data_IF_719071163302
#
_entry.id   IF_719071163302
#
_cell.length_a   1.000
_cell.length_b   1.000
_cell.length_c   1.000
_cell.angle_alpha   90.00
_cell.angle_beta   90.00
_cell.angle_gamma   90.00
#
_symmetry.space_group_name_H-M   'P 1'
#
loop_
_entity.id
_entity.type
_entity.pdbx_description
1 polymer ?
#
# COMPACT_ATOMS: atom_id res chain seq x y z
N UNK A 1 7.88 11.13 0.43
CA UNK A 1 8.24 9.94 -0.75
C UNK A 1 7.08 9.04 -0.15
N UNK A 2 7.07 7.76 -1.18
CA UNK A 2 6.57 6.64 -0.48
C UNK A 2 7.13 6.05 0.71
N UNK A 3 6.44 5.34 1.86
CA UNK A 3 7.17 4.65 2.84
C UNK A 3 7.96 3.64 2.66
N UNK A 4 7.92 2.75 1.41
CA UNK A 4 8.99 2.20 0.89
C UNK A 4 10.52 2.43 0.50
N UNK A 5 10.54 3.70 0.81
CA UNK A 5 11.91 4.73 0.08
C UNK A 5 12.51 4.61 1.73
N UNK A 6 12.30 4.87 3.03
CA UNK A 6 12.19 4.47 4.62
C UNK A 6 13.41 6.05 4.89
N UNK A 7 14.55 5.81 5.12
CA UNK A 7 15.39 7.12 5.16
C UNK A 7 15.85 7.26 3.91
N UNK A 8 16.11 6.75 3.03
CA UNK A 8 17.44 6.23 1.84
C UNK A 8 17.67 7.90 1.50
N UNK A 9 17.02 8.57 1.37
CA UNK A 9 17.71 9.95 0.85
C UNK A 9 17.75 10.98 1.47
N UNK A 10 17.35 10.78 3.29
CA UNK A 10 17.92 11.71 4.46
C UNK A 10 19.15 11.44 4.50
N UNK A 11 19.78 9.89 4.68
CA UNK A 11 21.31 9.93 5.01
C UNK A 11 22.35 10.12 4.31
N UNK A 12 21.93 11.45 3.36
CA UNK A 12 22.84 11.17 2.00
C UNK A 12 23.55 13.01 2.36
N UNK A 13 25.21 12.86 2.13
CA UNK A 13 25.73 14.31 2.50
C UNK A 13 25.39 15.22 1.56
N UNK A 14 25.24 14.46 0.14
CA UNK A 14 25.34 15.65 -1.06
C UNK A 14 24.37 16.73 -0.88
N UNK A 15 23.08 16.38 -0.06
CA UNK A 15 22.42 17.76 0.37
C UNK A 15 22.66 18.49 1.30
N UNK A 16 24.17 18.68 2.01
CA UNK A 16 23.78 19.54 3.07
C UNK A 16 24.86 20.32 2.92
N UNK A 17 25.44 20.73 1.46
CA UNK A 17 26.22 22.07 1.19
C UNK A 17 25.58 22.42 -0.24
N UNK A 18 24.43 22.55 -0.57
CA UNK A 18 23.53 22.92 -1.55
C UNK A 18 24.08 24.56 -1.65
N UNK A 19 25.04 24.95 -2.49
CA UNK A 19 25.15 26.64 -3.11
C UNK A 19 23.88 27.10 -3.50
N UNK A 20 23.49 28.31 -3.30
CA UNK A 20 21.95 29.06 -3.93
C UNK A 20 22.68 30.38 -4.14
N UNK A 21 21.80 31.46 -4.56
CA UNK A 21 21.67 32.68 -4.35
C UNK A 21 21.09 33.26 -3.85
N UNK A 22 20.59 34.36 -3.22
CA UNK A 22 19.67 35.21 -3.00
C UNK A 22 19.46 36.22 -4.38
N UNK A 23 18.42 37.39 -3.94
CA UNK A 23 18.19 38.28 -4.87
C UNK A 23 19.24 39.08 -5.15
N UNK A 24 20.29 39.45 -4.68
CA UNK A 24 21.32 40.19 -4.25
C UNK A 24 22.62 39.32 -4.92
N UNK A 25 22.46 37.81 -5.82
CA UNK A 25 23.75 37.35 -6.20
C UNK A 25 24.37 36.67 -5.43
N UNK A 26 24.48 36.72 -3.91
CA UNK A 26 25.00 36.80 -3.06
C UNK A 26 24.83 35.23 -2.89
N UNK A 27 26.25 34.51 -2.87
CA UNK A 27 26.20 32.67 -2.62
C UNK A 27 26.10 32.51 -1.34
N UNK A 28 25.25 31.20 -0.76
CA UNK A 28 24.93 31.12 0.35
C UNK A 28 25.02 29.15 0.13
N UNK A 29 25.03 28.47 1.35
CA UNK A 29 24.93 27.56 1.30
C UNK A 29 23.86 26.84 2.70
N UNK A 30 23.00 25.66 1.99
CA UNK A 30 21.63 25.08 2.89
C UNK A 30 22.11 23.66 2.75
N UNK A 31 21.30 23.21 3.95
CA UNK A 31 21.23 21.98 4.62
C UNK A 31 20.11 21.51 3.61
N UNK A 32 19.90 21.03 2.90
CA UNK A 32 18.50 20.31 2.07
C UNK A 32 18.15 19.14 2.68
N UNK A 33 19.04 18.33 3.23
CA UNK A 33 18.93 16.95 4.04
C UNK A 33 17.77 16.63 4.63
N UNK A 34 17.30 17.64 5.33
CA UNK A 34 15.98 17.98 6.30
C UNK A 34 14.54 18.27 5.78
N UNK A 35 14.86 18.63 4.64
CA UNK A 35 13.50 19.06 3.39
C UNK A 35 13.26 17.46 2.94
N UNK A 36 13.94 16.29 3.15
CA UNK A 36 13.59 15.06 2.13
C UNK A 36 12.90 13.97 3.50
N UNK A 37 11.85 14.45 3.54
CA UNK A 37 10.84 13.52 4.82
C UNK A 37 10.36 12.32 3.74
N UNK A 38 10.31 11.01 4.32
CA UNK A 38 9.51 10.10 4.24
C UNK A 38 7.82 10.16 4.47
N UNK A 39 6.96 9.34 3.80
CA UNK A 39 5.79 9.67 4.74
C UNK A 39 6.08 8.77 6.11
N UNK A 40 5.64 9.29 7.15
CA UNK A 40 5.77 8.47 8.45
C UNK A 40 4.65 7.44 8.17
N UNK A 41 5.58 5.98 8.59
CA UNK A 41 4.40 4.83 8.34
C UNK A 41 3.68 5.04 9.89
N UNK A 42 3.03 5.58 10.48
CA UNK A 42 2.26 5.55 11.34
C UNK A 42 1.40 4.43 11.83
N UNK A 43 1.46 3.87 12.46
CA UNK A 43 0.68 2.64 13.69
C UNK A 43 -0.87 3.15 12.82
N UNK A 44 -1.83 3.01 11.82
CA UNK A 44 -3.07 2.80 11.65
C UNK A 44 -3.62 1.38 12.04
N UNK A 45 -3.65 1.76 13.35
CA UNK A 45 -4.08 0.08 14.14
C UNK A 45 -5.78 0.49 14.13
N UNK A 46 -6.33 1.38 13.87
CA UNK A 46 -7.82 2.11 13.36
C UNK A 46 -8.35 1.33 11.93
N UNK A 47 -7.15 1.34 10.84
CA UNK A 47 -7.70 1.12 9.62
C UNK A 47 -7.99 -0.72 9.90
N UNK A 48 -7.03 -1.31 10.74
CA UNK A 48 -6.86 -2.45 10.75
C UNK A 48 -8.17 -3.17 11.81
N UNK A 49 -8.41 -2.41 12.83
CA UNK A 49 -9.78 -3.30 13.38
C UNK A 49 -10.75 -2.76 12.91
N UNK A 50 -11.20 -1.87 12.01
CA UNK A 50 -12.23 -1.58 11.22
C UNK A 50 -12.85 -2.19 10.22
N UNK A 51 -13.08 -3.63 10.81
CA UNK A 51 -13.88 -4.29 9.71
C UNK A 51 -15.50 -4.65 10.25
N UNK A 52 -15.94 -3.07 10.77
CA UNK A 52 -17.32 -3.10 10.78
C UNK A 52 -17.48 -2.53 9.29
N UNK A 53 -17.53 -3.54 8.31
CA UNK A 53 -18.38 -3.57 7.08
C UNK A 53 -19.80 -3.32 6.78
N UNK A 54 -20.50 -2.04 6.99
CA UNK A 54 -22.01 -2.03 6.48
C UNK A 54 -22.05 -2.49 5.03
N UNK A 55 -21.79 -3.86 4.75
CA UNK A 55 -21.73 -4.34 3.42
C UNK A 55 -23.67 -4.46 2.92
N UNK A 56 -23.98 -3.68 2.14
CA UNK A 56 -25.40 -3.67 1.64
C UNK A 56 -24.64 -4.56 0.51
N UNK A 57 -25.65 -6.12 0.70
CA UNK A 57 -25.12 -6.95 -0.83
C UNK A 57 -26.82 -7.35 -1.17
N UNK A 58 -26.80 -7.78 -2.61
CA UNK A 58 -28.03 -8.09 -3.51
C UNK A 58 -27.47 -9.23 -4.03
N UNK A 59 -28.28 -10.48 -4.62
CA UNK A 59 -28.11 -11.09 -5.75
C UNK A 59 -29.63 -11.28 -6.01
N UNK A 60 -29.25 -11.98 -7.43
CA UNK A 60 -30.50 -12.68 -8.27
C UNK A 60 -29.88 -13.58 -8.87
N UNK A 61 -30.44 -14.53 -9.04
CA UNK A 61 -30.41 -15.70 -10.09
C UNK A 61 -31.39 -15.97 -11.04
N UNK A 62 -30.78 -15.32 -12.71
CA UNK A 62 -32.16 -15.73 -13.68
C UNK A 62 -31.70 -17.01 -14.03
N UNK A 63 -32.85 -17.72 -13.40
CA UNK A 63 -32.26 -19.07 -14.87
C UNK A 63 -31.59 -19.80 -13.87
N UNK A 64 -30.90 -20.91 -14.24
CA UNK A 64 -29.39 -21.78 -13.89
C UNK A 64 -28.17 -21.52 -13.81
N UNK A 65 -28.10 -20.76 -14.89
CA UNK A 65 -26.92 -20.05 -15.87
C UNK A 65 -25.89 -18.64 -15.58
N UNK A 66 -27.08 -17.87 -15.39
CA UNK A 66 -27.35 -16.28 -14.44
C UNK A 66 -27.13 -16.00 -13.18
N UNK A 67 -26.14 -15.50 -12.72
CA UNK A 67 -26.21 -15.20 -11.44
C UNK A 67 -25.70 -13.05 -12.11
N UNK A 68 -26.04 -12.39 -10.87
CA UNK A 68 -26.20 -11.26 -10.50
C UNK A 68 -25.79 -11.00 -9.28
N UNK A 69 -24.39 -10.24 -8.72
CA UNK A 69 -24.48 -9.43 -7.36
C UNK A 69 -24.30 -8.19 -7.34
N UNK A 70 -24.81 -7.26 -6.19
CA UNK A 70 -23.88 -6.04 -6.38
C UNK A 70 -23.58 -6.14 -5.05
N UNK A 71 -22.66 -5.29 -4.60
CA UNK A 71 -22.43 -4.45 -3.08
C UNK A 71 -21.91 -3.19 -2.94
N UNK A 72 -22.43 -3.01 -2.02
CA UNK A 72 -21.88 -1.34 -1.56
C UNK A 72 -21.48 -1.64 -0.04
N UNK A 73 -20.08 -1.53 -0.09
CA UNK A 73 -19.35 -0.98 1.06
C UNK A 73 -18.46 0.08 1.52
N UNK A 74 -19.40 0.41 3.16
CA UNK A 74 -19.29 1.88 3.48
C UNK A 74 -18.16 1.62 4.13
N UNK A 75 -16.66 2.28 3.95
CA UNK A 75 -15.49 2.15 4.95
C UNK A 75 -15.41 3.64 5.87
N UNK A 76 -15.49 3.82 7.02
CA UNK A 76 -14.66 5.10 7.35
C UNK A 76 -13.46 5.12 7.49
N UNK A 77 -12.97 5.70 6.29
CA UNK A 77 -11.31 5.95 6.25
C UNK A 77 -11.13 7.03 6.53
N UNK A 78 -10.25 7.59 8.13
CA UNK A 78 -10.10 8.82 8.48
C UNK A 78 -8.46 8.59 7.62
N UNK A 79 -8.77 9.14 6.30
CA UNK A 79 -6.90 9.14 5.65
C UNK A 79 -6.48 9.73 6.90
N UNK A 80 -5.15 9.80 6.84
CA UNK A 80 -4.04 10.55 7.68
C UNK A 80 -3.45 11.13 6.33
N UNK A 81 -4.02 12.21 5.37
CA UNK A 81 -3.45 12.74 4.83
C UNK A 81 -2.93 13.96 5.41
N UNK A 82 -1.56 13.39 5.32
CA UNK A 82 -0.37 14.87 6.18
C UNK A 82 -0.81 15.58 7.60
N UNK A 83 -1.91 15.27 8.18
CA UNK A 83 -2.14 15.92 9.58
C UNK A 83 -0.90 16.04 10.41
N UNK A 84 0.22 14.70 10.21
CA UNK A 84 0.90 15.10 11.34
C UNK A 84 2.31 16.63 10.89
N UNK A 85 2.21 16.72 9.96
CA UNK A 85 3.85 17.69 8.89
C UNK A 85 3.12 19.11 9.19
N UNK A 86 1.98 19.66 9.13
CA UNK A 86 1.36 21.00 9.03
C UNK A 86 0.32 21.65 9.76
N UNK A 87 0.87 22.61 10.60
CA UNK A 87 -0.05 23.70 11.27
C UNK A 87 -2.10 23.04 11.72
N UNK A 88 -2.36 23.23 13.01
CA UNK A 88 -3.23 23.29 13.29
C UNK A 88 -5.06 23.49 12.81
N UNK A 89 -4.24 24.62 11.77
CA UNK A 89 -5.27 25.21 10.76
C UNK A 89 -5.73 23.89 9.86
N UNK A 90 -4.96 22.95 9.36
CA UNK A 90 -5.22 21.87 8.21
C UNK A 90 -6.08 20.50 9.03
N UNK A 91 -5.93 20.57 10.47
CA UNK A 91 -6.89 19.62 11.30
C UNK A 91 -8.36 19.47 10.48
N UNK A 92 -9.33 20.85 10.03
CA UNK A 92 -10.14 20.85 9.70
C UNK A 92 -10.36 20.25 8.31
N UNK A 93 -9.84 20.13 7.52
CA UNK A 93 -9.30 19.54 6.31
C UNK A 93 -9.34 17.65 6.79
N UNK A 94 -9.24 17.18 8.04
CA UNK A 94 -9.03 16.18 8.00
C UNK A 94 -10.56 15.49 8.33
N UNK A 95 -11.30 15.86 7.24
CA UNK A 95 -12.70 15.71 6.97
C UNK A 95 -12.74 14.18 6.69
N UNK A 96 -13.04 13.02 7.47
CA UNK A 96 -13.75 11.71 6.89
C UNK A 96 -13.18 11.76 5.35
N UNK A 97 -12.97 11.32 4.39
CA UNK A 97 -13.50 11.46 3.02
C UNK A 97 -14.12 9.68 2.71
N UNK A 98 -15.34 9.91 2.53
CA UNK A 98 -16.12 8.67 2.61
C UNK A 98 -16.39 8.24 1.30
N UNK A 99 -15.31 7.38 0.87
CA UNK A 99 -15.54 6.49 -0.61
C UNK A 99 -16.32 5.56 -0.52
N UNK A 100 -17.84 5.30 -0.62
CA UNK A 100 -18.44 4.01 -0.56
C UNK A 100 -17.57 3.01 -2.20
N UNK A 101 -16.87 1.50 -1.83
CA UNK A 101 -16.94 0.68 -2.79
C UNK A 101 -17.86 0.46 -3.61
N UNK A 102 -18.17 0.63 -4.84
CA UNK A 102 -19.50 -0.30 -5.28
C UNK A 102 -18.46 -1.60 -6.02
N UNK A 103 -19.19 -2.38 -6.34
CA UNK A 103 -19.03 -3.87 -7.21
C UNK A 103 -20.35 -4.23 -7.67
N UNK A 104 -20.22 -5.12 -8.79
CA UNK A 104 -21.23 -5.32 -9.39
C UNK A 104 -20.70 -6.81 -10.63
N UNK A 105 -21.19 -7.95 -9.75
CA UNK A 105 -20.86 -9.18 -11.14
C UNK A 105 -21.96 -9.77 -11.47
N UNK A 106 -21.58 -10.00 -13.33
CA UNK A 106 -22.46 -10.64 -13.74
C UNK A 106 -21.48 -12.23 -14.19
N UNK A 107 -22.42 -13.12 -13.66
CA UNK A 107 -21.55 -14.48 -14.30
C UNK A 107 -22.89 -15.16 -15.29
N UNK A 108 -22.23 -15.67 -16.31
CA UNK A 108 -22.51 -16.74 -17.45
C UNK A 108 -22.13 -18.03 -17.31
N UNK A 109 -22.52 -19.21 -17.51
CA UNK A 109 -22.28 -20.32 -17.64
C UNK A 109 -20.86 -20.13 -16.94
N UNK A 110 -20.25 -19.83 -16.16
CA UNK A 110 -19.33 -19.81 -15.54
C UNK A 110 -18.13 -18.19 -15.60
N UNK A 111 -18.21 -18.08 -17.04
CA UNK A 111 -17.77 -16.72 -17.02
C UNK A 111 -18.45 -15.31 -16.48
N UNK A 112 -17.47 -14.68 -15.68
CA UNK A 112 -17.89 -13.73 -14.84
C UNK A 112 -17.19 -12.58 -15.15
N UNK A 113 -18.01 -11.62 -15.35
CA UNK A 113 -17.62 -9.84 -15.23
C UNK A 113 -18.12 -9.18 -13.99
N UNK A 114 -16.98 -8.53 -13.94
CA UNK A 114 -16.64 -7.49 -12.75
C UNK A 114 -16.48 -6.57 -12.79
N UNK A 115 -17.01 -5.23 -12.35
CA UNK A 115 -17.65 -3.84 -12.40
C UNK A 115 -16.55 -3.28 -10.98
N UNK A 116 -16.11 -2.44 -10.93
CA UNK A 116 -16.05 -1.74 -9.68
C UNK A 116 -15.09 -0.80 -9.68
N UNK A 117 -15.45 0.19 -8.20
CA UNK A 117 -15.49 1.90 -8.33
C UNK A 117 -15.47 1.69 -6.50
N UNK A 118 -14.12 2.59 -6.43
CA UNK A 118 -13.58 2.84 -5.08
C UNK A 118 -12.47 2.71 -4.59
N UNK A 119 -11.89 2.42 -3.46
CA UNK A 119 -10.92 1.55 -2.98
C UNK A 119 -10.65 0.11 -2.95
N UNK A 120 -9.48 -0.50 -2.85
CA UNK A 120 -8.92 -1.50 -3.01
C UNK A 120 -9.63 -2.71 -4.00
N UNK A 121 -9.84 -1.87 -5.06
CA UNK A 121 -10.85 -3.26 -6.27
C UNK A 121 -10.11 -4.04 -6.71
N UNK A 122 -9.65 -4.60 -6.89
CA UNK A 122 -8.48 -5.39 -7.55
C UNK A 122 -9.00 -6.81 -6.47
N UNK A 123 -8.40 -6.33 -4.73
CA UNK A 123 -8.95 -7.77 -4.23
C UNK A 123 -9.91 -8.58 -4.26
N UNK A 124 -10.95 -8.67 -4.88
CA UNK A 124 -12.65 -8.81 -4.20
C UNK A 124 -12.43 -10.71 -4.03
N UNK A 125 -11.77 -11.28 -5.08
CA UNK A 125 -11.82 -12.43 -4.94
C UNK A 125 -11.54 -13.34 -3.63
N UNK A 126 -9.98 -13.58 -3.04
CA UNK A 126 -9.77 -13.77 -2.08
C UNK A 126 -10.34 -12.99 -0.60
N UNK A 127 -10.41 -12.01 -0.72
CA UNK A 127 -10.42 -11.29 0.90
C UNK A 127 -11.96 -11.68 1.18
N UNK A 128 -13.04 -12.26 0.42
CA UNK A 128 -14.09 -12.49 0.80
C UNK A 128 -14.23 -14.35 1.26
N UNK A 129 -13.05 -14.82 0.96
CA UNK A 129 -13.04 -15.95 1.01
C UNK A 129 -12.23 -16.52 2.52
N UNK A 130 -11.77 -15.86 2.89
CA UNK A 130 -10.88 -16.33 3.95
C UNK A 130 -10.83 -15.18 5.20
N UNK A 131 -12.33 -15.41 5.64
CA UNK A 131 -12.46 -14.73 7.32
C UNK A 131 -11.47 -13.75 7.97
N UNK A 132 -11.13 -12.99 7.30
CA UNK A 132 -9.99 -11.87 7.65
C UNK A 132 -8.53 -12.56 8.10
N UNK A 133 -8.51 -13.31 7.67
CA UNK A 133 -6.62 -13.75 7.91
C UNK A 133 -5.85 -12.90 6.54
N UNK A 134 -5.19 -12.19 7.71
CA UNK A 134 -4.10 -11.00 6.57
C UNK A 134 -4.53 -9.62 6.39
N UNK A 135 -3.75 -8.75 5.75
CA UNK A 135 -4.51 -7.77 5.22
C UNK A 135 -4.59 -7.96 4.18
N UNK A 136 -5.96 -6.96 3.47
CA UNK A 136 -6.58 -7.28 2.41
C UNK A 136 -5.58 -7.70 0.83
N UNK A 137 -5.95 -8.16 -0.15
CA UNK A 137 -4.98 -8.93 -1.04
C UNK A 137 -3.61 -7.96 -1.60
N UNK A 138 -2.74 -8.00 -1.92
CA UNK A 138 -1.36 -7.94 -1.83
C UNK A 138 -1.52 -7.19 -3.08
N UNK A 139 -2.41 -7.06 -4.30
CA UNK A 139 -2.15 -6.15 -5.45
C UNK A 139 -2.98 -4.52 -4.52
N UNK A 140 -3.33 -4.59 -3.38
CA UNK A 140 -3.38 -3.06 -2.54
C UNK A 140 -2.15 -2.84 -2.18
N UNK A 141 -1.14 -3.48 -2.03
CA UNK A 141 0.35 -2.93 -1.60
C UNK A 141 0.92 -2.01 -2.55
N UNK A 142 0.81 -2.51 -3.98
CA UNK A 142 1.34 -1.69 -5.22
C UNK A 142 0.30 -0.98 -5.80
N UNK A 143 -1.46 -1.22 -5.90
CA UNK A 143 -2.64 -0.58 -6.53
C UNK A 143 -3.58 -0.25 -5.24
N UNK A 144 -3.31 0.56 -3.97
CA UNK A 144 -3.76 0.76 -3.13
C UNK A 144 -4.42 2.25 -3.39
N UNK A 145 -5.75 2.65 -4.41
CA UNK A 145 -5.83 4.01 -4.11
C UNK A 145 -7.45 4.23 -3.61
N UNK A 146 -7.84 5.36 -3.22
CA UNK A 146 -9.00 6.04 -2.69
C UNK A 146 -10.23 5.79 -3.78
N UNK A 147 -9.75 6.13 -5.25
CA UNK A 147 -10.86 6.32 -6.24
C UNK A 147 -10.53 5.85 -7.35
N UNK A 148 -10.55 4.35 -7.00
CA UNK A 148 -10.07 3.54 -8.57
C UNK A 148 -11.24 2.89 -8.88
N UNK A 149 -11.32 2.81 -10.84
CA UNK A 149 -12.20 1.88 -11.63
C UNK A 149 -11.93 0.77 -11.66
N UNK A 150 -11.90 -0.42 -11.87
CA UNK A 150 -11.71 -1.66 -12.18
C UNK A 150 -12.72 -2.59 -12.81
N UNK A 151 -12.09 -3.05 -13.98
CA UNK A 151 -12.95 -4.23 -14.85
C UNK A 151 -12.22 -5.71 -14.81
N UNK A 152 -13.02 -6.47 -14.98
CA UNK A 152 -12.18 -7.73 -14.75
C UNK A 152 -13.50 -9.11 -15.33
N UNK A 153 -12.50 -10.14 -15.99
CA UNK A 153 -13.08 -10.75 -16.77
C UNK A 153 -12.55 -12.02 -16.26
N UNK A 154 -13.24 -12.93 -15.29
CA UNK A 154 -12.73 -14.36 -14.91
C UNK A 154 -13.65 -15.64 -15.76
N UNK A 155 -13.15 -16.68 -16.24
CA UNK A 155 -13.34 -18.12 -16.51
C UNK A 155 -12.78 -19.32 -15.78
N UNK A 156 -13.49 -20.16 -15.85
CA UNK A 156 -13.02 -21.22 -15.06
C UNK A 156 -12.28 -22.14 -16.21
N UNK A 157 -10.88 -22.56 -15.50
CA UNK A 157 -10.41 -24.02 -16.56
C UNK A 157 -10.71 -25.27 -15.89
N UNK A 158 -11.24 -25.36 -14.55
CA UNK A 158 -11.87 -26.65 -14.21
C UNK A 158 -12.58 -26.27 -13.00
N UNK A 159 -12.90 -27.52 -11.93
CA UNK A 159 -13.65 -27.04 -10.58
C UNK A 159 -13.32 -26.05 -10.05
N UNK A 160 -12.15 -26.16 -9.97
CA UNK A 160 -10.94 -25.32 -9.00
C UNK A 160 -10.22 -24.51 -9.11
N UNK A 161 -10.06 -24.51 -10.60
CA UNK A 161 -9.05 -23.15 -11.27
C UNK A 161 -10.12 -22.20 -12.01
N UNK A 162 -9.29 -20.63 -11.66
CA UNK A 162 -9.59 -19.58 -12.45
C UNK A 162 -8.90 -18.78 -12.67
N UNK A 163 -8.59 -18.54 -14.30
CA UNK A 163 -8.51 -17.55 -15.14
C UNK A 163 -8.90 -16.06 -15.01
N UNK A 164 -8.07 -15.15 -14.68
CA UNK A 164 -8.60 -13.74 -14.37
C UNK A 164 -8.58 -12.41 -15.23
N UNK A 165 -8.16 -11.54 -16.15
CA UNK A 165 -7.68 -10.68 -16.76
C UNK A 165 -8.22 -9.09 -16.06
N UNK A 166 -7.82 -8.31 -15.42
CA UNK A 166 -8.25 -7.58 -14.67
C UNK A 166 -7.28 -6.02 -15.46
N UNK A 167 -8.01 -5.29 -15.31
CA UNK A 167 -7.65 -3.93 -15.55
C UNK A 167 -8.20 -2.79 -15.05
N UNK A 168 -7.47 -2.01 -14.07
CA UNK A 168 -8.43 -0.78 -13.02
C UNK A 168 -6.99 0.67 -13.63
N UNK A 169 -8.15 1.58 -13.02
CA UNK A 169 -7.48 2.73 -13.23
C UNK A 169 -8.12 3.70 -12.00
N UNK A 170 -7.05 4.51 -11.39
CA UNK A 170 -7.05 5.84 -10.67
C UNK A 170 -7.20 6.81 -10.76
N UNK A 171 -7.90 7.62 -11.16
CA UNK A 171 -8.16 8.96 -11.44
C UNK A 171 -7.37 9.95 -10.62
N UNK A 172 -6.87 10.69 -10.98
CA UNK A 172 -6.15 12.04 -10.31
C UNK A 172 -7.06 12.40 -9.16
N UNK A 173 -6.92 11.93 -8.04
CA UNK A 173 -7.93 12.73 -6.68
C UNK A 173 -7.64 14.09 -6.71
N UNK A 174 -9.17 14.51 -6.81
CA UNK A 174 -9.40 15.77 -6.25
C UNK A 174 -8.90 16.13 -5.21
N UNK A 175 -7.62 16.53 -5.55
CA UNK A 175 -6.76 16.83 -4.16
C UNK A 175 -6.82 18.02 -3.54
N UNK A 176 -7.06 18.66 -2.59
CA UNK A 176 -7.27 19.89 -1.66
C UNK A 176 -6.68 20.49 -2.80
N UNK A 177 -6.52 21.74 -3.01
CA UNK A 177 -5.33 22.87 -3.87
C UNK A 177 -4.27 22.92 -2.92
N UNK A 178 -4.24 22.96 -1.48
CA UNK A 178 -3.23 23.04 -0.43
C UNK A 178 -2.39 21.83 -0.67
N UNK A 179 -2.79 20.36 -0.72
CA UNK A 179 -2.36 19.07 -1.02
C UNK A 179 -1.55 19.17 -1.82
N UNK A 180 -2.36 19.70 -3.34
CA UNK A 180 -1.47 20.03 -4.46
C UNK A 180 -0.41 21.34 -4.81
N UNK A 181 -0.60 22.33 -3.96
CA UNK A 181 0.25 23.15 -4.16
C UNK A 181 1.48 22.80 -3.05
N UNK A 182 1.92 21.53 -2.09
CA UNK A 182 2.85 20.87 -1.74
C UNK A 182 3.42 19.72 -2.43
N UNK A 183 2.59 18.78 -2.74
CA UNK A 183 2.60 18.04 -3.59
C UNK A 183 3.31 17.82 -5.14
N UNK A 184 3.14 18.41 -5.72
CA UNK A 184 2.79 19.27 -7.09
C UNK A 184 1.29 18.54 -8.02
N UNK A 185 1.73 17.92 -9.12
CA UNK A 185 1.24 17.44 -10.24
C UNK A 185 0.13 16.28 -9.94
N UNK A 186 -1.52 16.58 -9.88
CA UNK A 186 -2.47 15.19 -9.86
C UNK A 186 -1.72 14.09 -10.07
N UNK A 187 -1.36 12.71 -9.46
CA UNK A 187 -1.48 11.91 -10.07
C UNK A 187 -1.83 10.80 -10.46
N UNK A 188 -2.04 10.13 -11.25
CA UNK A 188 -2.58 8.93 -11.70
C UNK A 188 -2.29 7.49 -11.88
N UNK A 189 -2.74 6.27 -11.81
CA UNK A 189 -2.44 5.00 -12.03
C UNK A 189 -3.54 4.33 -12.77
N UNK A 190 -2.47 3.50 -13.60
CA UNK A 190 -3.17 2.08 -14.27
C UNK A 190 -2.52 1.10 -14.08
N UNK A 191 -3.38 -0.05 -14.01
CA UNK A 191 -2.90 -1.60 -13.85
C UNK A 191 -3.78 -2.52 -14.89
N UNK A 192 -2.61 -3.07 -15.30
CA UNK A 192 -3.34 -4.46 -15.84
C UNK A 192 -2.76 -5.58 -15.36
N UNK A 193 -3.67 -6.83 -15.75
CA UNK A 193 -2.87 -7.73 -14.61
C UNK A 193 -3.98 -9.04 -15.02
N UNK A 194 -2.87 -10.35 -14.75
CA UNK A 194 -3.46 -11.49 -15.11
C UNK A 194 -3.52 -12.68 -14.09
N UNK A 195 -4.22 -13.21 -13.35
CA UNK A 195 -4.73 -14.04 -12.13
C UNK A 195 -4.76 -15.39 -12.38
N UNK A 196 -3.96 -16.20 -11.88
CA UNK A 196 -4.43 -18.03 -11.83
C UNK A 196 -4.93 -18.25 -10.68
N UNK A 197 -6.44 -18.67 -10.09
CA UNK A 197 -6.36 -19.16 -8.79
C UNK A 197 -6.59 -20.46 -9.13
N UNK A 198 -6.40 -20.99 -7.82
CA UNK A 198 -6.97 -22.52 -7.50
C UNK A 198 -7.63 -22.73 -6.26
N UNK A 199 -8.73 -22.95 -6.05
CA UNK A 199 -9.48 -23.10 -4.53
C UNK A 199 -9.62 -24.60 -4.47
N UNK A 200 -9.20 -25.28 -3.33
CA UNK A 200 -9.32 -26.86 -2.80
C UNK A 200 -9.70 -26.80 -1.81
N UNK A 201 -10.54 -28.32 -1.22
CA UNK A 201 -11.73 -28.40 -0.15
C UNK A 201 -10.54 -27.55 1.31
N UNK A 202 -9.01 -27.72 1.40
CA UNK A 202 -8.19 -27.25 2.41
C UNK A 202 -7.35 -26.19 2.09
N UNK A 203 -8.10 -25.77 1.64
CA UNK A 203 -7.47 -24.05 0.70
C UNK A 203 -6.85 -23.29 -0.70
N UNK A 204 -6.35 -22.74 -0.58
CA UNK A 204 -6.29 -22.18 -1.86
C UNK A 204 -4.96 -21.38 -2.68
N UNK A 205 -4.59 -21.45 -3.87
CA UNK A 205 -3.24 -20.19 -3.69
C UNK A 205 -3.75 -19.29 -4.73
N UNK A 206 -3.19 -18.46 -5.36
CA UNK A 206 -3.45 -17.50 -6.43
C UNK A 206 -1.47 -17.07 -6.77
N UNK A 207 -1.78 -16.93 -8.18
CA UNK A 207 -0.33 -15.88 -8.46
C UNK A 207 -0.87 -15.24 -9.28
N UNK A 208 -0.32 -13.72 -9.50
CA UNK A 208 -0.58 -13.02 -10.37
C UNK A 208 0.45 -12.33 -11.21
N UNK A 209 0.25 -11.87 -12.29
CA UNK A 209 1.13 -11.35 -13.17
C UNK A 209 1.02 -9.99 -13.54
N UNK A 210 1.52 -8.93 -13.64
CA UNK A 210 0.95 -7.29 -13.88
C UNK A 210 1.98 -6.69 -14.13
N UNK A 211 1.31 -5.44 -14.52
CA UNK A 211 2.21 -3.96 -14.01
C UNK A 211 1.22 -3.29 -13.71
N UNK A 212 2.26 -1.94 -13.35
CA UNK A 212 1.25 -0.62 -13.08
C UNK A 212 2.50 0.55 -14.05
N UNK A 213 1.07 1.59 -14.80
CA UNK A 213 2.04 2.72 -15.08
C UNK A 213 1.52 4.00 -14.24
N UNK A 214 2.35 4.45 -13.90
CA UNK A 214 2.59 5.80 -12.99
C UNK A 214 2.25 7.11 -13.54
N UNK A 215 2.16 8.04 -13.53
CA UNK A 215 2.05 9.48 -14.12
C UNK A 215 2.17 10.08 -12.44
N UNK A 216 3.48 10.97 -12.50
CA UNK A 216 3.43 12.23 -11.28
C UNK A 216 3.68 11.59 -10.13
N UNK A 217 4.05 10.28 -9.96
CA UNK A 217 4.42 9.43 -9.04
C UNK A 217 5.16 8.45 -8.96
N UNK A 218 5.89 7.58 -7.87
CA UNK A 218 6.64 6.32 -8.20
C UNK A 218 6.15 5.72 -7.01
N UNK A 219 5.81 4.32 -7.19
CA UNK A 219 5.26 3.04 -6.29
C UNK A 219 4.23 4.11 -5.14
N UNK A 220 2.94 4.65 -5.71
CA UNK A 220 2.34 5.80 -4.90
C UNK A 220 2.96 6.84 -4.32
N UNK A 221 4.10 7.27 -4.07
CA UNK A 221 5.15 8.35 -3.52
C UNK A 221 4.99 9.42 -4.63
N UNK A 222 4.41 10.55 -3.90
CA UNK A 222 4.76 11.84 -4.32
C UNK A 222 5.65 12.40 -4.37
N UNK A 223 6.49 13.41 -4.74
CA UNK A 223 7.56 14.00 -4.76
C UNK A 223 7.70 15.41 -6.01
N UNK A 224 8.16 16.38 -5.62
CA UNK A 224 8.10 18.01 -6.23
C UNK A 224 9.04 18.48 -6.01
N UNK A 225 9.11 20.07 -7.05
CA UNK A 225 10.29 20.71 -7.10
C UNK A 225 11.89 19.95 -7.33
N UNK A 226 12.68 20.56 -6.72
CA UNK A 226 14.15 20.60 -7.09
C UNK A 226 14.29 19.08 -6.57
N UNK A 227 13.54 18.51 -5.51
CA UNK A 227 14.41 16.96 -5.19
C UNK A 227 13.06 16.19 -5.95
N UNK A 228 12.31 16.55 -6.93
CA UNK A 228 11.53 15.19 -7.45
C UNK A 228 12.14 14.12 -8.25
N UNK A 229 11.75 13.16 -7.62
CA UNK A 229 12.15 11.53 -7.92
C UNK A 229 12.27 11.22 -9.47
N UNK A 230 10.92 11.38 -9.72
CA UNK A 230 10.20 11.59 -10.99
C UNK A 230 8.93 12.14 -11.68
N UNK A 231 8.72 12.01 -12.71
CA UNK A 231 7.89 12.14 -13.46
C UNK A 231 6.73 11.37 -13.56
N UNK A 232 7.16 9.80 -13.13
CA UNK A 232 6.51 8.88 -13.69
C UNK A 232 6.76 7.81 -13.32
N UNK A 233 6.02 6.54 -13.33
CA UNK A 233 7.20 5.13 -13.46
C UNK A 233 6.75 3.84 -14.06
N UNK A 234 6.91 3.04 -14.31
CA UNK A 234 6.23 1.69 -14.96
C UNK A 234 6.84 0.40 -14.23
N UNK A 235 6.03 -0.25 -13.29
CA UNK A 235 6.22 -1.34 -13.00
C UNK A 235 6.09 -2.48 -13.06
N UNK A 236 6.62 -3.69 -13.27
CA UNK A 236 6.16 -4.89 -13.64
C UNK A 236 6.51 -5.80 -12.24
N UNK A 237 5.42 -6.83 -12.02
CA UNK A 237 5.43 -7.39 -10.98
C UNK A 237 4.38 -8.93 -11.17
N UNK A 238 5.33 -10.03 -10.41
CA UNK A 238 4.43 -11.15 -9.80
C UNK A 238 4.00 -11.10 -8.13
N UNK A 239 3.08 -11.38 -8.31
CA UNK A 239 2.77 -12.04 -6.48
C UNK A 239 1.98 -13.15 -6.68
N UNK A 240 2.22 -13.81 -5.17
CA UNK A 240 1.60 -15.04 -4.56
C UNK A 240 1.06 -14.70 -3.78
N UNK A 241 -0.02 -15.32 -3.46
CA UNK A 241 -0.73 -15.66 -2.21
C UNK A 241 -1.40 -17.16 -2.15
N UNK A 242 -1.57 -17.64 -0.94
CA UNK A 242 -2.34 -18.75 -0.59
C UNK A 242 -2.42 -18.98 1.28
N UNK A 243 -3.20 -20.29 1.46
CA UNK A 243 -3.64 -20.65 2.83
C UNK A 243 -4.27 -21.64 2.89
N UNK A 244 -4.16 -22.48 4.27
CA UNK A 244 -4.00 -24.03 4.28
C UNK A 244 -4.77 -24.36 5.59
N UNK A 245 -5.88 -24.87 5.48
CA UNK A 245 -5.99 -25.57 6.29
C UNK A 245 -5.44 -26.31 7.42
N UNK A 246 -4.92 -25.90 8.53
CA UNK A 246 -4.21 -27.60 9.56
C UNK A 246 -4.89 -28.26 10.37
N UNK A 247 -6.13 -29.15 9.91
CA UNK A 247 -6.65 -29.95 10.72
C UNK A 247 -6.26 -30.76 11.40
N UNK A 248 -4.95 -31.01 11.37
CA UNK A 248 -3.70 -32.52 12.05
C UNK A 248 -3.28 -31.75 13.25
N UNK A 249 -3.53 -30.21 13.07
CA UNK A 249 -2.53 -30.12 14.07
C UNK A 249 -3.26 -29.71 15.63
N UNK A 250 -2.35 -30.31 16.96
CA UNK A 250 -3.24 -30.54 18.29
C UNK A 250 -4.17 -31.38 18.14
N UNK A 251 -4.01 -32.24 17.39
CA UNK A 251 -5.01 -33.39 17.41
C UNK A 251 -6.22 -33.12 16.90
N UNK A 252 -6.45 -32.04 16.29
CA UNK A 252 -7.88 -31.26 15.80
C UNK A 252 -8.80 -30.99 16.43
N UNK A 253 -8.51 -30.74 18.14
CA UNK A 253 -8.68 -29.82 18.86
C UNK A 253 -9.59 -28.32 18.48
N UNK A 254 -8.74 -27.64 17.67
CA UNK A 254 -9.63 -26.46 17.53
C UNK A 254 -9.08 -26.54 15.74
N UNK A 255 -9.66 -25.79 14.94
CA UNK A 255 -9.65 -25.20 13.74
C UNK A 255 -8.27 -24.56 13.37
N UNK A 256 -7.20 -24.96 12.38
CA UNK A 256 -5.99 -23.98 12.30
C UNK A 256 -5.46 -24.03 11.07
N UNK A 257 -5.68 -22.21 10.67
CA UNK A 257 -5.09 -22.16 9.07
C UNK A 257 -3.97 -21.25 9.26
N UNK A 258 -3.11 -20.96 8.11
CA UNK A 258 -2.15 -20.63 7.63
C UNK A 258 -2.04 -20.26 6.18
N UNK A 259 -1.97 -18.68 6.54
CA UNK A 259 -2.15 -17.55 5.03
C UNK A 259 -0.80 -16.89 5.00
N UNK A 260 -0.29 -16.87 3.79
CA UNK A 260 0.80 -16.56 3.46
C UNK A 260 0.60 -15.71 2.42
N UNK A 261 1.93 -14.64 1.56
CA UNK A 261 2.27 -14.05 0.18
C UNK A 261 3.04 -13.00 0.11
N UNK A 262 3.53 -13.43 -0.83
CA UNK A 262 4.55 -12.11 -1.76
C UNK A 262 4.24 -11.44 -2.84
N UNK A 263 5.06 -10.32 -2.72
CA UNK A 263 4.82 -9.73 -3.83
C UNK A 263 6.23 -9.49 -4.26
N UNK A 264 7.39 -9.78 -5.47
CA UNK A 264 8.34 -9.20 -6.12
C UNK A 264 8.14 -8.14 -7.40
N UNK A 265 8.80 -6.81 -7.29
CA UNK A 265 8.52 -5.55 -7.98
C UNK A 265 9.43 -4.91 -8.49
N UNK A 266 9.67 -5.02 -10.51
CA UNK A 266 10.72 -4.05 -10.45
C UNK A 266 10.15 -2.83 -11.34
N UNK A 267 10.45 -1.76 -10.86
CA UNK A 267 10.04 -0.27 -11.43
C UNK A 267 10.75 0.25 -12.30
N UNK A 268 10.38 0.89 -12.70
CA UNK A 268 11.66 1.96 -13.82
C UNK A 268 11.35 3.48 -13.49
N UNK A 269 11.69 4.01 -12.84
CA UNK A 269 11.33 5.35 -13.09
C UNK A 269 11.43 6.51 -14.08
N UNK A 270 10.31 7.31 -14.55
CA UNK A 270 10.81 8.15 -15.70
C UNK A 270 11.69 9.83 -14.91
N UNK A 271 12.91 10.15 -15.49
CA UNK A 271 13.57 11.01 -14.89
C UNK A 271 13.04 11.89 -14.86
N UNK A 272 12.84 13.29 -13.86
CA UNK A 272 12.36 14.38 -13.93
C UNK A 272 13.24 15.44 -14.69
N UNK A 273 12.51 16.15 -15.13
CA UNK A 273 13.09 17.01 -16.28
C UNK A 273 13.43 18.15 -15.35
N UNK A 274 13.19 18.95 -14.54
CA UNK A 274 13.44 20.00 -13.40
C UNK A 274 14.08 19.42 -11.95
N UNK A 275 15.06 18.41 -12.07
CA UNK A 275 15.52 18.31 -10.71
C UNK A 275 17.10 17.74 -10.50
N UNK A 276 17.71 18.05 -9.40
CA UNK A 276 18.84 17.45 -8.48
C UNK A 276 19.03 16.59 -8.49
N UNK A 277 17.61 15.75 -8.65
CA UNK A 277 18.15 13.93 -8.75
C UNK A 277 17.97 13.65 -9.96
N UNK A 278 18.48 13.20 -10.70
CA UNK A 278 19.22 12.60 -12.17
C UNK A 278 18.76 11.42 -12.48
N UNK A 279 18.59 10.69 -13.56
CA UNK A 279 19.00 9.21 -13.62
C UNK A 279 18.63 8.10 -12.56
N UNK A 280 17.08 7.83 -12.16
CA UNK A 280 16.96 7.25 -11.80
C UNK A 280 17.14 5.67 -12.38
N UNK A 281 17.83 4.68 -11.42
CA UNK A 281 17.87 3.45 -11.85
C UNK A 281 16.78 2.65 -11.84
N UNK A 282 16.65 1.44 -11.58
CA UNK A 282 15.70 0.21 -11.54
C UNK A 282 15.72 0.44 -10.33
N UNK A 283 14.17 0.02 -9.67
CA UNK A 283 14.25 -0.33 -8.30
C UNK A 283 13.48 -1.67 -8.11
N UNK A 284 13.82 -2.09 -7.28
CA UNK A 284 13.24 -3.70 -6.51
C UNK A 284 12.48 -3.64 -5.32
N UNK A 285 11.44 -4.19 -5.32
CA UNK A 285 10.95 -4.20 -4.25
C UNK A 285 10.42 -5.54 -3.71
N UNK A 286 9.65 -5.71 -2.74
CA UNK A 286 9.37 -6.58 -2.08
C UNK A 286 8.50 -6.37 -1.00
N UNK A 287 7.34 -6.57 -0.93
CA UNK A 287 6.18 -6.93 0.68
C UNK A 287 6.34 -8.51 0.45
N UNK A 288 5.79 -8.81 1.45
CA UNK A 288 5.67 -10.36 2.57
C UNK A 288 4.53 -10.35 3.66
N UNK A 289 4.01 -11.15 3.90
CA UNK A 289 3.52 -11.74 4.85
C UNK A 289 3.35 -13.13 5.24
N UNK A 290 3.24 -13.53 6.51
CA UNK A 290 2.67 -14.87 6.93
C UNK A 290 1.53 -14.65 7.99
N UNK A 291 0.73 -15.72 8.23
CA UNK A 291 -0.32 -15.49 9.39
C UNK A 291 -0.51 -17.14 9.34
N UNK A 292 -0.62 -17.01 11.36
CA UNK A 292 -1.41 -18.41 11.70
C UNK A 292 -3.07 -17.81 12.79
N UNK A 293 -3.62 -18.98 12.10
CA UNK A 293 -4.81 -18.67 12.97
C UNK A 293 -5.78 -19.92 13.49
N UNK A 294 -6.40 -19.99 14.83
CA UNK A 294 -7.64 -20.94 14.89
C UNK A 294 -8.16 -19.50 15.67
N UNK A 295 -9.00 -21.08 15.93
CA UNK A 295 -10.59 -20.95 16.19
C UNK A 295 -11.13 -21.19 17.79
N UNK A 296 -11.82 -21.22 18.39
CA UNK A 296 -12.34 -21.91 19.38
C UNK A 296 -11.17 -22.63 20.40
N UNK A 297 -10.08 -21.41 20.91
CA UNK A 297 -9.08 -22.49 21.25
C UNK A 297 -9.06 -21.66 22.80
N UNK A 298 -9.88 -20.59 23.26
CA UNK A 298 -9.85 -20.16 24.73
C UNK A 298 -11.11 -20.23 25.22
N UNK A 299 -11.94 -20.22 24.07
CA UNK A 299 -13.52 -20.07 24.25
C UNK A 299 -14.01 -20.15 22.80
N UNK A 300 -15.46 -20.85 23.16
CA UNK A 300 -16.30 -20.72 21.48
C UNK A 300 -16.45 -19.40 21.50
N UNK A 301 -16.51 -19.41 19.92
CA UNK A 301 -16.61 -18.48 19.05
C UNK A 301 -15.48 -17.66 19.39
N UNK A 302 -14.15 -17.71 19.64
CA UNK A 302 -13.50 -16.56 20.23
C UNK A 302 -12.06 -17.33 18.74
N UNK A 303 -11.25 -16.22 17.94
CA UNK A 303 -10.22 -16.48 17.55
C UNK A 303 -8.67 -15.70 18.07
N UNK A 304 -7.60 -16.56 17.83
CA UNK A 304 -6.27 -15.76 17.74
C UNK A 304 -5.80 -15.62 16.36
N UNK A 305 -4.67 -15.25 16.34
CA UNK A 305 -4.19 -14.93 15.22
C UNK A 305 -2.53 -14.60 15.54
N UNK A 306 -1.29 -14.88 14.53
CA UNK A 306 -0.34 -14.61 14.65
C UNK A 306 0.35 -14.41 13.66
N UNK A 307 0.87 -13.28 13.32
CA UNK A 307 0.85 -12.31 11.89
C UNK A 307 2.44 -11.86 11.47
N UNK A 308 2.95 -12.21 10.52
CA UNK A 308 4.62 -11.83 10.61
C UNK A 308 4.30 -10.83 9.31
N UNK A 309 4.93 -9.77 9.01
CA UNK A 309 5.18 -9.17 8.12
C UNK A 309 6.00 -7.91 7.45
N UNK A 310 6.73 -8.16 6.40
CA UNK A 310 7.30 -6.94 6.02
C UNK A 310 6.47 -5.93 4.99
N UNK A 311 6.16 -4.69 5.11
CA UNK A 311 5.72 -3.95 3.96
C UNK A 311 6.48 -3.36 3.07
N UNK A 312 5.77 -2.75 1.84
CA UNK A 312 6.75 -2.29 0.83
C UNK A 312 8.18 -1.88 1.15
N UNK A 313 9.05 -2.42 0.53
CA UNK A 313 10.38 -1.62 0.60
C UNK A 313 11.24 -1.94 -0.67
N UNK A 314 11.54 -0.78 -0.59
CA UNK A 314 12.84 -0.78 -1.70
C UNK A 314 13.82 -2.09 -0.91
N UNK A 315 14.18 -2.69 -2.31
CA UNK A 315 15.62 -3.77 -1.75
C UNK A 315 16.52 -3.10 -2.99
N UNK A 316 16.76 -2.48 -3.74
CA UNK A 316 17.58 -2.41 -4.36
C UNK A 316 17.30 -1.28 -5.60
N UNK A 317 17.91 -0.24 -5.81
CA UNK A 317 17.67 0.93 -6.30
C UNK A 317 18.75 2.31 -6.40
N UNK A 318 19.24 2.95 -7.32
CA UNK A 318 19.66 4.12 -6.82
C UNK A 318 19.60 4.92 -7.96
N UNK A 319 20.04 6.59 -7.25
CA UNK A 319 19.63 7.76 -8.30
C UNK A 319 20.89 8.84 -7.95
N UNK A 320 20.98 9.67 -9.40
CA UNK A 320 22.37 10.36 -8.81
C UNK A 320 22.40 11.70 -8.44
N UNK A 321 22.26 12.35 -7.51
CA UNK A 321 22.21 13.61 -6.93
C UNK A 321 23.19 14.62 -8.00
N UNK A 322 22.91 15.67 -8.67
CA UNK A 322 23.64 16.73 -9.39
C UNK A 322 23.32 17.92 -8.38
N UNK A 323 24.38 18.72 -7.78
CA UNK A 323 24.05 19.46 -6.61
C UNK A 323 24.84 20.52 -6.68
N UNK A 324 24.69 21.71 -6.83
CA UNK A 324 25.43 22.90 -6.59
C UNK A 324 26.30 22.62 -5.59
N UNK A 325 28.07 22.60 -5.61
CA UNK A 325 28.68 22.71 -4.54
C UNK A 325 29.60 24.00 -4.48
N UNK A 326 29.70 24.56 -5.43
CA UNK A 326 30.31 26.11 -5.57
C UNK A 326 29.98 26.81 -6.49
N UNK A 327 30.49 28.26 -6.18
CA UNK A 327 29.89 29.00 -7.67
C UNK A 327 31.37 29.94 -7.98
N UNK A 328 31.14 29.76 -9.62
CA UNK A 328 32.97 30.26 -10.25
C UNK A 328 32.21 31.53 -10.35
N UNK A 329 32.82 32.63 -9.20
CA UNK A 329 32.71 34.20 -9.72
C UNK A 329 33.71 34.84 -11.06
N UNK A 330 34.40 33.86 -11.29
CA UNK A 330 35.97 34.00 -12.45
C UNK A 330 34.94 34.20 -13.88
N UNK A 331 34.18 33.06 -13.56
CA UNK A 331 33.64 32.75 -15.39
C UNK A 331 32.18 34.17 -15.06
N UNK A 332 32.00 34.50 -16.69
CA UNK A 332 30.93 35.55 -16.91
C UNK A 332 29.51 35.29 -16.51
N UNK A 333 28.88 35.85 -15.96
CA UNK A 333 27.66 35.84 -14.93
C UNK A 333 28.25 34.61 -13.43
N UNK A 334 28.78 34.37 -13.38
CA UNK A 334 29.29 33.47 -11.85
C UNK A 334 28.59 32.21 -11.96
N UNK A 335 29.31 31.04 -12.60
CA UNK A 335 28.85 30.10 -13.14
C UNK A 335 28.74 29.06 -11.74
N UNK A 336 27.64 28.45 -11.53
CA UNK A 336 27.75 26.92 -10.65
C UNK A 336 28.57 26.12 -10.94
N UNK A 337 29.09 24.86 -10.32
CA UNK A 337 30.06 23.97 -10.52
C UNK A 337 28.82 22.74 -9.76
N UNK A 338 28.97 21.93 -10.20
CA UNK A 338 28.05 20.61 -9.71
C UNK A 338 28.92 19.02 -9.18
N UNK A 339 28.47 18.68 -8.31
CA UNK A 339 29.09 17.55 -7.63
C UNK A 339 27.94 16.60 -7.99
N UNK A 340 28.30 15.36 -9.09
CA UNK A 340 27.08 14.06 -9.15
C UNK A 340 28.33 13.07 -8.05
N UNK A 341 27.04 12.59 -7.52
CA UNK A 341 26.80 11.74 -6.36
C UNK A 341 25.97 10.26 -6.60
N UNK A 342 25.75 9.41 -7.03
CA UNK A 342 25.37 8.28 -6.94
C UNK A 342 24.99 7.54 -5.66
N UNK A 343 23.48 7.74 -5.16
CA UNK A 343 22.73 7.60 -3.93
C UNK A 343 22.53 6.47 -3.96
N UNK A 344 22.21 5.35 -2.45
CA UNK A 344 21.37 4.48 -2.77
C UNK A 344 19.80 4.86 -2.42
N UNK A 345 19.04 3.96 -2.97
CA UNK A 345 17.34 4.29 -2.69
C UNK A 345 17.30 3.22 -1.68
N UNK A 346 18.21 2.24 -1.23
CA UNK A 346 17.50 1.10 -0.03
C UNK A 346 17.49 1.97 1.14
N UNK A 347 16.96 1.65 1.50
CA UNK A 347 16.52 2.12 3.36
C UNK A 347 17.54 1.68 4.21
N UNK A 348 17.72 2.24 5.49
CA UNK A 348 18.64 1.75 6.18
C UNK A 348 18.28 0.33 7.13
N UNK A 349 17.10 0.26 7.47
CA UNK A 349 16.18 -0.79 7.97
C UNK A 349 15.65 -1.57 7.21
N UNK A 350 14.95 -2.55 7.70
CA UNK A 350 13.94 -3.37 7.17
C UNK A 350 13.08 -3.67 8.47
N UNK A 351 11.47 -2.88 8.01
CA UNK A 351 10.19 -3.44 8.82
C UNK A 351 10.28 -4.34 8.52
N UNK A 352 9.92 -5.39 9.50
CA UNK A 352 9.29 -6.01 10.00
C UNK A 352 8.16 -6.14 11.17
N UNK A 353 7.17 -6.88 10.70
CA UNK A 353 5.71 -6.55 11.79
C UNK A 353 5.55 -7.92 12.38
N UNK A 354 5.01 -8.01 13.80
CA UNK A 354 5.18 -8.81 14.11
C UNK A 354 3.46 -9.00 15.00
N UNK A 355 2.23 -9.47 14.42
CA UNK A 355 0.77 -8.93 15.07
C UNK A 355 0.45 -10.16 15.99
N UNK A 356 0.35 -10.08 17.00
CA UNK A 356 -0.94 -10.84 17.94
C UNK A 356 -2.15 -10.40 18.36
N UNK A 357 -3.20 -10.96 18.12
CA UNK A 357 -4.52 -10.57 17.84
C UNK A 357 -5.38 -12.09 18.71
N UNK A 358 -6.60 -11.55 19.54
CA UNK A 358 -7.81 -11.67 19.83
C UNK A 358 -8.86 -11.12 19.51
N UNK A 359 -9.80 -12.24 19.33
CA UNK A 359 -11.68 -11.63 19.06
C UNK A 359 -12.67 -12.70 19.75
N UNK A 360 -13.72 -12.08 20.61
CA UNK A 360 -14.42 -12.90 20.87
C UNK A 360 -15.92 -12.50 20.75
N UNK A 361 -16.75 -12.93 20.34
CA UNK A 361 -18.26 -12.46 20.77
C UNK A 361 -18.62 -12.93 21.95
N UNK A 362 -19.42 -11.82 22.82
CA UNK A 362 -20.14 -11.91 23.88
C UNK A 362 -21.32 -12.50 23.87
N UNK A 363 -21.58 -13.38 24.91
CA UNK A 363 -23.15 -13.77 24.46
C UNK A 363 -24.23 -12.34 25.04
N UNK A 364 -24.07 -11.35 25.01
CA UNK A 364 -24.56 -9.98 25.26
C UNK A 364 -24.88 -9.62 24.07
N UNK A 365 -24.27 -9.83 23.07
CA UNK A 365 -24.14 -9.44 21.58
C UNK A 365 -23.61 -8.58 21.15
N UNK A 366 -22.77 -8.22 22.25
CA UNK A 366 -21.57 -7.35 21.85
C UNK A 366 -19.92 -8.17 21.28
N UNK A 367 -18.98 -7.63 21.23
CA UNK A 367 -17.68 -7.88 20.70
C UNK A 367 -16.36 -7.67 21.68
N UNK A 368 -15.70 -8.19 21.87
CA UNK A 368 -14.02 -7.94 22.50
C UNK A 368 -13.26 -7.69 21.58
N UNK A 369 -12.45 -7.19 21.31
CA UNK A 369 -11.03 -7.25 20.43
C UNK A 369 -9.66 -7.02 21.28
N UNK A 370 -8.43 -7.29 21.32
CA UNK A 370 -7.34 -6.69 21.16
C UNK A 370 -6.28 -7.66 20.65
N UNK A 371 -5.37 -6.30 20.04
CA UNK A 371 -4.06 -6.63 18.76
C UNK A 371 -2.84 -6.05 19.44
N UNK A 372 -1.67 -6.58 19.63
CA UNK A 372 -0.61 -6.26 20.22
C UNK A 372 0.08 -6.07 18.48
N UNK A 373 0.74 -5.14 18.16
CA UNK A 373 1.48 -4.91 17.31
C UNK A 373 3.33 -4.38 17.66
N UNK A 374 3.95 -5.41 17.32
CA UNK A 374 5.57 -4.96 17.10
C UNK A 374 6.46 -4.78 15.92
N UNK A 375 6.87 -3.00 16.10
CA UNK A 375 7.34 -3.54 14.94
C UNK A 375 8.89 -3.03 15.02
N UNK A 376 9.91 -3.86 14.28
CA UNK A 376 11.22 -3.55 14.36
C UNK A 376 11.82 -2.62 12.94
N UNK A 377 12.48 -1.88 12.86
CA UNK A 377 13.25 -1.03 11.84
C UNK A 377 11.95 -0.43 11.78
N UNK A 378 11.00 0.04 12.00
CA UNK A 378 9.62 1.02 11.54
C UNK A 378 9.70 2.09 10.72
N UNK A 379 9.02 1.88 9.95
CA UNK A 379 9.27 3.19 8.41
C UNK A 379 10.98 2.38 7.33
N UNK A 380 10.81 1.29 7.69
CA UNK A 380 12.67 0.75 7.38
C UNK A 380 13.68 1.58 7.85
N UNK A 381 13.98 1.97 8.90
CA UNK A 381 14.58 2.88 9.85
C UNK A 381 15.26 2.43 10.50
N UNK A 382 16.99 1.89 10.68
CA UNK A 382 17.40 0.63 11.25
C UNK A 382 17.36 1.44 12.95
N UNK A 383 16.82 0.48 13.94
CA UNK A 383 17.02 0.60 15.15
C UNK A 383 16.21 1.51 15.23
N UNK A 384 15.26 2.12 14.90
CA UNK A 384 13.66 2.73 14.99
C UNK A 384 12.62 1.08 15.24
N UNK A 385 12.56 1.17 16.76
CA UNK A 385 11.77 0.07 17.10
C UNK A 385 9.76 0.27 17.41
N UNK A 386 8.88 0.24 17.48
CA UNK A 386 8.05 0.86 17.77
C UNK A 386 6.71 -0.20 18.24
N UNK A 387 5.86 0.22 19.07
CA UNK A 387 4.89 -0.98 19.25
C UNK A 387 3.41 -0.38 19.75
N UNK A 388 2.66 -1.28 19.73
CA UNK A 388 0.84 -0.66 19.65
C UNK A 388 0.38 -1.64 20.19
N UNK A 389 -0.81 -1.38 21.25
CA UNK A 389 -1.80 -2.09 21.61
C UNK A 389 -3.08 -1.32 21.51
N UNK A 390 -4.15 -2.08 20.91
CA UNK A 390 -5.39 -1.42 20.73
C UNK A 390 -6.22 -2.79 21.71
N UNK A 391 -7.45 -2.00 22.12
CA UNK A 391 -7.60 -3.13 22.88
C UNK A 391 -9.72 -2.19 22.44
N UNK A 392 -10.31 -3.31 22.00
CA UNK A 392 -11.22 -2.76 21.36
C UNK A 392 -12.96 -3.29 22.12
N UNK A 393 -14.10 -2.49 22.18
CA UNK A 393 -15.57 -3.40 23.31
C UNK A 393 -16.03 -2.71 22.45
N UNK A 394 -17.51 -3.55 21.54
CA UNK A 394 -18.58 -3.34 20.38
C UNK A 394 -19.73 -3.51 21.55
N UNK A 395 -20.72 -2.92 21.11
CA UNK A 395 -22.02 -3.06 21.47
C UNK A 395 -23.40 -3.01 21.01
N UNK A 396 -23.73 -4.23 20.54
CA UNK A 396 -25.11 -4.00 19.72
C UNK A 396 -26.04 -3.46 20.63
N UNK A 397 -27.04 -2.40 20.06
CA UNK A 397 -28.31 -1.98 20.81
C UNK A 397 -29.18 -2.44 20.40
#
# INVERSE_FOLDING_TARGET
>A
MAAAFGDALGRTPAFTQVAFTDVYDRTYRADLSGRLRSAASGIDLLARLRHDRMRLFAEARLGRDMAFSASALRRHDVTPVVAQAMSPLLEDAARTIRYPRMAVTASWRGLALDVSHGYGVIARDWADVHDGLGPAAYPEALFGGTDSTALAVGMPLGETTRLRFAAAFEAPAADDPAVLAVAGEAGSRRLGAVTLAQEGGHGGWQALLGGIVEKGMVLGGRTNGALKLADGAATAFIAWSGDYALERLWQGKHPWRLAAGMVAAVTDPTAATDSLLRHPGTLMASPFHAEIATWDMLAAGDRLHLGLSQPLRIEAGSIAAHVPVARDLTAPGGRFRFAAQRLSLAPSGREIDLELGYRRGLASGGALAADLLLRRDAGHVASENDMALLVRFEKAF
#
